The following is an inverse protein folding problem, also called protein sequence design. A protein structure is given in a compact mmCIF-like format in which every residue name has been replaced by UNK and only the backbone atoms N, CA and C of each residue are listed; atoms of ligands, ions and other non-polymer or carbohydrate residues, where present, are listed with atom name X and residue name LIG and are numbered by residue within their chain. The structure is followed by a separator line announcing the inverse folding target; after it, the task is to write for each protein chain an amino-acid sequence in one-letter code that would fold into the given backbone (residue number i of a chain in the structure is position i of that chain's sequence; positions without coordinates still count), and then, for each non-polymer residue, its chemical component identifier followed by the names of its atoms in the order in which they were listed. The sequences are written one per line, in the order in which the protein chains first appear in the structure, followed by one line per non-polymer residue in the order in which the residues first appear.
data_IF_920321972971
#
_entry.id   IF_920321972971
#
_cell.length_a   1.000
_cell.length_b   1.000
_cell.length_c   1.000
_cell.angle_alpha   90.00
_cell.angle_beta   90.00
_cell.angle_gamma   90.00
#
_symmetry.space_group_name_H-M   'P 1'
#
loop_
_entity.id
_entity.type
_entity.pdbx_description
1 polymer ?
#
# COMPACT_ATOMS: atom_id res chain seq x y z
N UNK A 1 -49.49 1.70 44.97
CA UNK A 1 -48.65 0.92 44.06
C UNK A 1 -47.33 1.55 44.96
N UNK A 2 -46.97 1.16 45.98
CA UNK A 2 -45.80 1.42 46.85
C UNK A 2 -44.61 1.89 46.19
N UNK A 3 -43.60 3.33 46.63
CA UNK A 3 -42.65 4.03 46.52
C UNK A 3 -41.67 3.04 45.77
N UNK A 4 -41.31 1.81 46.11
CA UNK A 4 -39.97 1.10 45.90
C UNK A 4 -40.75 0.63 43.82
N UNK A 5 -41.39 0.46 43.47
CA UNK A 5 -41.99 -0.02 42.21
C UNK A 5 -41.44 1.45 41.60
N UNK A 6 -41.91 2.59 41.94
CA UNK A 6 -41.68 3.80 40.66
C UNK A 6 -39.91 4.03 40.44
N UNK A 7 -39.32 4.02 41.87
CA UNK A 7 -37.49 3.72 41.39
C UNK A 7 -36.87 3.38 40.72
N UNK A 8 -37.34 1.69 40.74
CA UNK A 8 -37.09 0.50 39.83
C UNK A 8 -37.34 0.89 38.18
N UNK A 9 -39.07 1.69 37.92
CA UNK A 9 -38.51 2.04 36.37
C UNK A 9 -37.67 2.91 36.67
N UNK A 10 -37.71 4.05 37.02
CA UNK A 10 -36.68 5.60 36.77
C UNK A 10 -35.25 4.62 36.37
N UNK A 11 -34.99 3.92 37.47
CA UNK A 11 -33.35 3.23 37.22
C UNK A 11 -33.59 2.61 35.69
N UNK A 12 -34.54 1.74 35.52
CA UNK A 12 -34.56 1.00 33.75
C UNK A 12 -34.66 2.02 33.07
N UNK A 13 -35.55 2.77 32.94
CA UNK A 13 -35.57 3.66 32.01
C UNK A 13 -33.93 4.44 31.63
N UNK A 14 -33.49 5.01 32.45
CA UNK A 14 -32.27 5.58 32.67
C UNK A 14 -31.06 4.68 31.92
N UNK A 15 -31.01 3.45 32.45
CA UNK A 15 -30.29 2.21 31.62
C UNK A 15 -30.37 2.22 30.26
N UNK A 16 -31.86 1.88 29.59
CA UNK A 16 -32.24 2.08 28.29
C UNK A 16 -31.79 3.47 27.68
N UNK A 17 -32.12 4.34 28.42
CA UNK A 17 -31.13 5.82 27.66
C UNK A 17 -29.97 5.81 27.26
N UNK A 18 -29.01 4.94 28.35
CA UNK A 18 -28.22 5.37 28.58
C UNK A 18 -27.17 4.01 27.35
N UNK A 19 -28.05 3.14 27.00
CA UNK A 19 -27.99 1.93 25.96
C UNK A 19 -28.01 2.76 24.89
N UNK A 20 -29.27 3.25 24.18
CA UNK A 20 -29.41 3.97 23.38
C UNK A 20 -28.50 5.28 22.81
N UNK A 21 -27.85 5.61 23.67
CA UNK A 21 -26.92 6.78 23.25
C UNK A 21 -25.55 6.02 22.91
N UNK A 22 -25.22 5.04 23.90
CA UNK A 22 -23.95 4.33 23.57
C UNK A 22 -24.11 4.22 21.87
N UNK A 23 -25.04 3.11 21.81
CA UNK A 23 -25.53 2.46 20.50
C UNK A 23 -25.29 3.78 19.20
N UNK A 24 -26.44 5.12 19.73
CA UNK A 24 -25.94 5.90 18.35
C UNK A 24 -24.61 6.61 18.60
N UNK A 25 -24.21 6.65 19.70
CA UNK A 25 -22.87 7.06 19.41
C UNK A 25 -21.86 5.86 18.01
N UNK A 26 -21.56 5.07 18.88
CA UNK A 26 -21.20 3.99 18.07
C UNK A 26 -21.61 3.93 16.37
N UNK A 27 -23.04 3.88 16.21
CA UNK A 27 -23.51 4.05 15.00
C UNK A 27 -22.98 5.40 13.84
N UNK A 28 -22.46 6.68 14.79
CA UNK A 28 -22.08 7.66 14.12
C UNK A 28 -20.76 7.67 13.91
N UNK A 29 -19.64 7.08 14.77
CA UNK A 29 -18.81 6.46 14.64
C UNK A 29 -17.95 5.69 13.18
N UNK A 30 -19.11 4.38 13.42
CA UNK A 30 -19.01 3.68 12.18
C UNK A 30 -19.19 4.68 11.58
N UNK A 31 -20.02 5.19 10.99
CA UNK A 31 -20.63 6.27 9.59
C UNK A 31 -19.55 7.23 9.08
N UNK A 32 -18.96 7.26 10.45
CA UNK A 32 -17.72 8.55 10.07
C UNK A 32 -16.23 8.10 10.06
N UNK A 33 -16.51 6.26 10.10
CA UNK A 33 -15.07 5.54 9.47
C UNK A 33 -15.12 4.90 8.09
N UNK A 34 -16.56 4.79 7.48
CA UNK A 34 -16.78 4.96 6.39
C UNK A 34 -16.27 5.72 5.57
N UNK A 35 -16.45 7.05 5.82
CA UNK A 35 -16.80 8.26 5.19
C UNK A 35 -15.01 8.53 4.39
N UNK A 36 -13.61 7.47 5.23
CA UNK A 36 -12.40 7.97 4.91
C UNK A 36 -12.37 6.88 3.73
N UNK A 37 -12.59 7.69 2.47
CA UNK A 37 -11.85 7.28 1.56
C UNK A 37 -10.06 7.17 0.94
N UNK A 38 -9.54 6.47 0.80
CA UNK A 38 -8.25 6.77 0.67
C UNK A 38 -7.88 6.37 -0.90
N UNK A 39 -7.38 6.91 -1.41
CA UNK A 39 -7.21 6.74 -2.93
C UNK A 39 -6.52 5.84 -2.84
N UNK A 40 -6.71 5.39 -3.90
CA UNK A 40 -6.27 3.67 -4.56
C UNK A 40 -5.44 4.17 -6.06
N UNK A 41 -4.46 3.38 -6.37
CA UNK A 41 -3.70 3.15 -7.71
C UNK A 41 -4.14 2.02 -7.91
N UNK A 42 -4.47 2.33 -9.90
CA UNK A 42 -4.87 0.81 -10.22
C UNK A 42 -3.55 1.27 -11.26
N UNK A 43 -2.97 -0.21 -10.71
CA UNK A 43 -1.58 -1.06 -11.74
C UNK A 43 -2.29 -1.61 -13.21
N UNK A 44 -1.88 -1.00 -13.97
CA UNK A 44 -2.51 -2.57 -15.16
C UNK A 44 -1.11 -2.85 -15.37
N UNK A 45 -0.94 -4.13 -15.95
CA UNK A 45 0.19 -4.81 -16.16
C UNK A 45 -0.31 -5.59 -17.36
N UNK A 46 0.72 -6.54 -18.60
CA UNK A 46 0.30 -7.65 -19.04
C UNK A 46 -0.30 -8.76 -18.68
N UNK A 47 -0.42 -8.58 -17.68
CA UNK A 47 -0.88 -9.98 -16.30
C UNK A 47 -1.96 -9.87 -15.67
N UNK A 48 -2.58 -8.46 -15.95
CA UNK A 48 -3.76 -8.05 -15.41
C UNK A 48 -4.04 -7.28 -14.83
N UNK A 49 -4.96 -6.48 -13.21
CA UNK A 49 -4.78 -5.51 -12.66
C UNK A 49 -4.63 -5.43 -11.34
N UNK A 50 -3.62 -4.51 -10.54
CA UNK A 50 -3.52 -4.76 -9.79
C UNK A 50 -4.30 -3.14 -8.61
N UNK A 51 -4.39 -3.73 -7.80
CA UNK A 51 -5.42 -2.27 -7.22
C UNK A 51 -4.82 -2.61 -5.78
N UNK A 52 -3.90 -0.69 -5.50
CA UNK A 52 -3.15 -0.80 -4.30
C UNK A 52 -3.91 0.55 -3.39
N UNK A 53 -4.68 0.45 -2.45
CA UNK A 53 -5.02 1.56 -1.54
C UNK A 53 -3.85 1.84 -0.87
N UNK A 54 -3.92 3.31 -0.56
CA UNK A 54 -2.71 4.17 0.18
C UNK A 54 -2.64 4.97 0.85
N UNK A 55 -1.86 4.92 2.06
CA UNK A 55 -1.65 5.38 2.87
C UNK A 55 -1.39 7.23 3.28
N UNK A 56 -1.84 8.09 2.86
CA UNK A 56 -1.42 9.29 3.18
C UNK A 56 -1.07 10.03 4.37
N UNK A 57 -1.91 9.70 5.04
CA UNK A 57 -1.12 9.92 6.60
C UNK A 57 -0.59 9.65 7.13
N UNK A 58 -0.43 7.84 7.06
CA UNK A 58 0.69 7.61 7.45
C UNK A 58 2.42 7.56 6.67
N UNK A 59 2.42 7.92 5.54
CA UNK A 59 3.24 8.02 4.69
C UNK A 59 2.96 9.02 3.71
N UNK A 60 2.85 10.50 3.96
CA UNK A 60 2.51 11.69 3.08
C UNK A 60 3.73 11.87 2.04
N UNK A 61 5.09 11.93 2.47
CA UNK A 61 5.92 12.14 1.13
C UNK A 61 5.53 11.03 0.13
N UNK A 62 6.22 9.65 0.96
CA UNK A 62 5.61 8.60 -0.03
C UNK A 62 4.77 8.36 -1.22
N UNK A 63 3.48 8.72 -0.39
CA UNK A 63 2.31 9.14 -1.16
C UNK A 63 2.18 9.31 -2.70
N UNK A 64 2.76 11.05 -2.17
CA UNK A 64 2.65 12.09 -3.16
C UNK A 64 4.17 11.98 -3.94
N UNK A 65 5.03 11.40 -3.70
CA UNK A 65 5.83 10.86 -4.91
C UNK A 65 5.33 9.68 -5.57
N UNK A 66 4.87 8.56 -5.14
CA UNK A 66 4.27 7.63 -6.03
C UNK A 66 3.02 8.03 -6.62
N UNK A 67 1.93 9.02 -6.36
CA UNK A 67 1.13 9.57 -7.20
C UNK A 67 1.25 10.84 -8.19
N UNK A 68 2.51 11.54 -7.55
CA UNK A 68 2.90 12.44 -8.87
C UNK A 68 3.61 12.01 -9.84
N UNK A 69 4.66 10.97 -9.91
CA UNK A 69 5.23 10.09 -10.52
C UNK A 69 3.94 9.29 -11.56
N UNK A 70 3.01 8.63 -11.20
CA UNK A 70 1.71 8.22 -11.56
C UNK A 70 0.88 9.34 -12.65
N UNK A 71 0.92 10.46 -11.85
CA UNK A 71 0.12 11.23 -12.78
C UNK A 71 0.82 11.62 -14.26
N UNK A 72 2.26 12.22 -14.04
CA UNK A 72 3.57 12.16 -15.10
C UNK A 72 3.47 11.09 -16.22
N UNK A 73 2.61 9.92 -15.85
CA UNK A 73 2.97 9.00 -16.69
C UNK A 73 4.52 8.00 -16.80
N UNK A 74 5.20 8.38 -15.25
CA UNK A 74 6.68 8.44 -14.81
C UNK A 74 6.48 6.17 -14.95
N UNK A 75 5.53 6.15 -14.60
CA UNK A 75 5.11 4.47 -14.69
C UNK A 75 4.58 3.81 -15.85
N UNK A 76 4.49 4.26 -16.67
CA UNK A 76 3.63 3.88 -17.82
C UNK A 76 4.83 3.15 -18.98
N UNK A 77 4.55 2.16 -19.59
CA UNK A 77 6.31 1.41 -20.17
C UNK A 77 7.05 1.04 -19.23
N UNK A 78 6.59 1.03 -17.74
CA UNK A 78 8.12 -0.10 -17.25
C UNK A 78 7.73 -0.99 -16.91
N UNK A 79 8.57 -1.73 -16.25
CA UNK A 79 8.39 -3.38 -15.82
C UNK A 79 8.35 -3.76 -14.42
N UNK A 80 8.19 -4.68 -13.84
CA UNK A 80 8.42 -5.46 -12.96
C UNK A 80 9.81 -5.93 -13.43
N UNK A 81 10.83 -5.65 -13.06
CA UNK A 81 12.39 -5.37 -13.10
C UNK A 81 12.39 -7.12 -12.29
N UNK A 82 12.51 -7.09 -11.29
CA UNK A 82 12.98 -8.37 -10.69
C UNK A 82 12.24 -9.29 -9.40
N UNK A 83 12.15 -10.48 -8.92
CA UNK A 83 12.02 -10.83 -7.56
C UNK A 83 13.28 -11.23 -6.62
N UNK A 84 13.75 -9.85 -5.77
CA UNK A 84 14.62 -10.08 -4.80
C UNK A 84 14.40 -10.76 -3.70
N UNK A 85 15.70 -11.32 -3.59
CA UNK A 85 15.14 -12.51 -2.35
C UNK A 85 14.14 -13.37 -2.38
N UNK A 86 13.28 -13.31 -3.22
CA UNK A 86 11.93 -14.30 -2.83
C UNK A 86 10.92 -13.64 -2.32
N UNK A 87 11.37 -12.11 -2.11
CA UNK A 87 10.34 -11.71 -0.79
C UNK A 87 9.99 -10.34 -1.87
N UNK A 88 10.44 -9.65 -2.76
CA UNK A 88 10.17 -8.22 -3.26
C UNK A 88 9.86 -8.17 -4.18
N UNK A 89 8.98 -8.40 -5.19
CA UNK A 89 8.56 -7.42 -6.61
C UNK A 89 9.03 -6.20 -6.67
N UNK A 90 9.70 -5.97 -7.78
CA UNK A 90 10.54 -4.73 -7.43
C UNK A 90 10.05 -4.00 -9.16
N UNK A 91 9.68 -2.75 -9.01
CA UNK A 91 9.20 -2.14 -10.49
C UNK A 91 9.09 -0.32 -10.48
N UNK A 92 8.60 0.06 -11.41
CA UNK A 92 8.32 1.30 -11.49
C UNK A 92 9.07 2.21 -12.53
N UNK A 93 10.58 1.61 -12.97
CA UNK A 93 11.91 1.72 -13.75
C UNK A 93 11.39 1.57 -14.64
N UNK A 94 12.30 2.26 -16.04
CA UNK A 94 12.71 2.05 -17.52
C UNK A 94 13.78 1.50 -17.54
N UNK A 95 13.97 0.19 -18.27
CA UNK A 95 14.91 -1.05 -18.12
C UNK A 95 14.83 -0.82 -20.06
N UNK A 96 16.29 -0.47 -20.21
CA UNK A 96 16.77 -0.86 -21.73
C UNK A 96 17.90 -1.23 -21.81
N UNK A 97 17.92 -2.23 -23.33
CA UNK A 97 19.50 -3.24 -22.86
C UNK A 97 19.87 -3.57 -21.91
N UNK A 98 18.68 -3.34 -20.73
CA UNK A 98 19.18 -3.97 -19.45
C UNK A 98 19.42 -2.90 -18.52
N UNK A 99 20.03 -1.70 -18.93
CA UNK A 99 20.60 -0.75 -18.18
C UNK A 99 19.04 -0.24 -17.23
N UNK A 100 18.96 0.51 -16.09
CA UNK A 100 17.84 0.76 -15.36
C UNK A 100 18.63 2.13 -15.83
N UNK A 101 16.94 3.19 -16.33
CA UNK A 101 17.33 4.10 -16.67
C UNK A 101 17.48 5.24 -15.67
N UNK A 102 17.22 6.73 -15.99
CA UNK A 102 18.30 7.72 -14.76
C UNK A 102 17.22 6.96 -12.93
N UNK A 103 17.73 7.76 -12.01
CA UNK A 103 17.38 7.76 -10.98
C UNK A 103 15.78 8.60 -10.68
N UNK A 104 14.70 7.67 -10.07
CA UNK A 104 13.35 8.73 -9.80
C UNK A 104 13.53 9.67 -8.80
N UNK A 105 12.50 10.26 -8.41
CA UNK A 105 13.02 11.51 -7.30
C UNK A 105 13.17 10.91 -6.41
N UNK A 106 13.76 11.76 -5.44
CA UNK A 106 13.78 10.89 -3.82
C UNK A 106 12.94 11.96 -2.80
N UNK A 107 13.08 11.53 -1.80
CA UNK A 107 12.39 11.95 -0.31
C UNK A 107 12.92 11.19 0.43
N UNK A 108 12.57 12.32 1.27
CA UNK A 108 12.79 11.57 2.94
C UNK A 108 12.13 10.25 3.17
N UNK A 109 12.71 9.33 3.95
CA UNK A 109 12.34 7.95 4.06
C UNK A 109 11.49 7.81 5.27
N UNK A 110 10.44 7.67 5.24
CA UNK A 110 8.94 8.14 6.50
C UNK A 110 8.78 6.75 7.57
N UNK A 111 9.80 5.67 7.01
CA UNK A 111 9.62 4.37 7.59
C UNK A 111 10.14 4.69 9.02
N UNK A 112 11.11 5.22 9.65
CA UNK A 112 11.32 5.40 11.04
C UNK A 112 10.40 6.05 11.93
N UNK A 113 9.16 6.50 10.75
CA UNK A 113 8.05 7.92 11.53
C UNK A 113 6.87 7.27 10.96
N UNK A 114 6.65 5.92 10.68
CA UNK A 114 5.15 5.73 10.63
C UNK A 114 5.34 4.11 11.52
N UNK A 115 3.68 4.05 11.44
CA UNK A 115 3.54 2.43 11.89
C UNK A 115 3.48 1.37 10.81
N UNK A 116 3.64 1.07 9.62
CA UNK A 116 3.09 0.57 8.84
C UNK A 116 4.36 -0.76 8.64
N UNK A 117 3.91 -1.57 8.20
CA UNK A 117 4.59 -3.04 8.72
C UNK A 117 5.05 -3.50 6.81
N UNK A 118 5.91 -3.95 6.93
CA UNK A 118 6.43 -4.62 5.25
C UNK A 118 5.54 -6.34 5.38
N UNK A 119 4.29 -6.26 5.61
CA UNK A 119 3.24 -7.44 5.51
C UNK A 119 3.23 -7.99 3.81
N UNK A 120 2.84 -9.09 3.90
CA UNK A 120 2.33 -9.46 2.76
C UNK A 120 1.45 -8.44 2.04
N UNK A 121 1.71 -8.37 0.58
CA UNK A 121 1.00 -7.49 -0.09
C UNK A 121 1.06 -6.25 0.39
N UNK A 122 1.90 -6.00 1.27
CA UNK A 122 2.14 -4.06 1.39
C UNK A 122 3.22 -3.89 0.26
N UNK A 123 3.23 -2.33 -0.16
CA UNK A 123 3.52 -1.56 -1.01
C UNK A 123 4.62 -0.62 -0.73
N UNK A 124 5.25 -0.95 -1.18
CA UNK A 124 6.63 0.18 -0.23
C UNK A 124 7.43 0.97 -1.44
N UNK A 125 8.49 1.79 -0.99
CA UNK A 125 9.41 2.61 -1.98
C UNK A 125 10.91 1.57 -1.60
N UNK A 126 10.86 1.59 -2.69
CA UNK A 126 13.30 1.98 -2.73
C UNK A 126 13.51 2.42 -2.05
N UNK A 127 15.17 2.31 -1.20
CA UNK A 127 15.82 3.19 -0.53
C UNK A 127 16.85 3.54 -1.35
N UNK A 128 17.37 5.03 -1.82
CA UNK A 128 18.34 5.34 -1.95
C UNK A 128 19.74 5.07 -1.33
N UNK A 129 21.03 5.61 -2.34
CA UNK A 129 21.96 5.28 -1.50
C UNK A 129 22.16 5.71 0.13
N UNK A 130 21.98 7.02 0.55
CA UNK A 130 21.42 7.87 1.54
C UNK A 130 20.37 6.86 2.28
N UNK A 131 20.67 6.57 3.70
CA UNK A 131 19.99 5.89 3.87
C UNK A 131 18.60 6.25 4.13
N UNK A 132 18.58 7.23 4.76
CA UNK A 132 17.59 8.37 4.80
C UNK A 132 16.22 8.66 3.86
N UNK A 133 17.02 8.61 2.26
CA UNK A 133 16.19 9.18 1.42
C UNK A 133 15.61 7.68 0.58
N UNK A 134 14.47 7.70 0.56
CA UNK A 134 13.21 6.99 -0.46
C UNK A 134 13.35 7.13 -2.14
N UNK A 135 13.37 6.13 -3.19
CA UNK A 135 12.73 6.61 -4.46
C UNK A 135 11.24 6.41 -4.41
N UNK A 136 11.28 6.93 -5.80
CA UNK A 136 10.10 6.41 -6.28
C UNK A 136 9.64 5.61 -6.58
N UNK A 137 10.81 4.75 -6.94
CA UNK A 137 10.74 2.83 -7.58
C UNK A 137 9.63 2.21 -6.18
N UNK A 138 9.00 1.46 -6.99
CA UNK A 138 8.31 0.71 -5.43
C UNK A 138 8.52 -1.04 -5.98
N UNK A 139 7.89 -1.65 -4.54
CA UNK A 139 7.73 -2.74 -4.60
C UNK A 139 6.94 -2.86 -3.68
N UNK A 140 6.41 -4.44 -3.99
CA UNK A 140 5.23 -5.78 -3.63
C UNK A 140 6.08 -6.29 -2.98
N UNK A 141 5.52 -6.62 -1.33
CA UNK A 141 6.16 -7.53 -0.84
C UNK A 141 5.10 -8.99 -0.88
N UNK A 142 5.88 -10.13 -1.10
CA UNK A 142 5.81 -11.22 -1.40
C UNK A 142 5.33 -12.18 0.23
N UNK A 143 5.86 -11.83 0.93
CA UNK A 143 5.25 -12.63 2.52
C UNK A 143 5.66 -11.47 3.66
N UNK A 144 5.47 -12.05 4.57
CA UNK A 144 5.92 -10.90 6.15
C UNK A 144 7.07 -10.29 5.36
N UNK A 145 8.27 -9.32 5.83
CA UNK A 145 9.09 -9.12 5.64
C UNK A 145 9.80 -8.11 6.66
N UNK A 146 9.57 -8.44 8.12
CA UNK A 146 9.65 -7.55 9.11
C UNK A 146 11.08 -7.00 9.13
N UNK A 147 12.04 -7.68 8.26
CA UNK A 147 13.72 -7.37 8.15
C UNK A 147 13.75 -5.98 7.10
N UNK A 148 13.10 -5.97 6.60
CA UNK A 148 12.48 -4.33 6.09
C UNK A 148 12.22 -3.03 6.77
N UNK A 149 11.66 -3.62 7.94
CA UNK A 149 10.88 -2.41 8.93
C UNK A 149 11.92 -1.45 9.72
N UNK A 150 11.91 -0.32 9.59
CA UNK A 150 12.55 0.47 10.22
C UNK A 150 12.86 0.32 11.79
N UNK A 151 13.80 0.86 12.76
CA UNK A 151 14.10 0.58 14.19
C UNK A 151 14.03 -0.81 15.23
N UNK A 152 14.39 -1.77 13.82
CA UNK A 152 14.48 -3.21 14.60
C UNK A 152 16.67 -3.02 14.93
N UNK A 153 17.12 -2.18 14.86
CA UNK A 153 18.41 -1.43 15.40
C UNK A 153 18.70 -0.26 15.11
N UNK A 154 19.31 0.22 16.44
CA UNK A 154 19.94 1.36 16.06
C UNK A 154 20.15 2.24 14.73
N UNK A 155 19.99 2.99 13.91
CA UNK A 155 20.42 3.38 12.42
C UNK A 155 19.75 2.69 11.37
N UNK A 156 19.11 1.66 11.81
CA UNK A 156 18.11 1.24 10.60
C UNK A 156 17.31 1.89 10.28
N UNK A 157 16.95 2.62 8.98
CA UNK A 157 15.75 3.44 8.21
C UNK A 157 14.96 2.40 7.41
N UNK A 158 15.27 1.32 7.48
CA UNK A 158 14.15 0.45 6.78
C UNK A 158 13.93 0.80 5.12
N UNK A 159 12.55 0.40 4.89
CA UNK A 159 11.37 0.28 3.73
C UNK A 159 10.56 1.10 4.40
N UNK A 160 9.67 2.45 3.90
CA UNK A 160 8.65 3.02 3.90
C UNK A 160 7.66 2.26 3.14
N UNK A 161 6.39 1.46 3.94
CA UNK A 161 5.75 0.91 3.15
C UNK A 161 4.22 2.38 3.58
N UNK A 162 3.65 2.55 2.17
CA UNK A 162 2.70 3.35 1.89
C UNK A 162 1.36 3.07 1.17
N UNK A 163 1.26 1.74 1.04
CA UNK A 163 -0.11 1.07 0.57
C UNK A 163 -0.38 -0.01 0.78
N UNK A 164 -1.18 -1.36 0.35
CA UNK A 164 -1.61 -2.91 0.31
C UNK A 164 -2.30 -2.70 -0.81
N UNK A 165 -2.03 -4.12 -1.07
CA UNK A 165 -3.07 -4.39 -2.26
C UNK A 165 -4.46 -4.62 -1.58
N UNK A 166 -5.24 -4.09 -2.11
CA UNK A 166 -6.69 -4.51 -2.09
C UNK A 166 -7.23 -5.61 -3.05
N UNK A 167 -6.65 -6.07 -4.26
CA UNK A 167 -7.40 -6.49 -5.46
C UNK A 167 -6.49 -6.82 -6.11
N UNK A 168 -6.34 -8.05 -6.57
CA UNK A 168 -5.13 -8.48 -8.01
C UNK A 168 -4.39 -9.40 -7.30
N UNK A 169 -4.01 -9.31 -6.28
CA UNK A 169 -3.42 -10.94 -5.59
C UNK A 169 -3.01 -11.81 -6.60
N UNK A 170 -3.79 -12.62 -7.28
CA UNK A 170 -4.02 -13.65 -8.11
C UNK A 170 -3.18 -12.90 -9.34
N UNK A 171 -3.27 -11.81 -10.07
CA UNK A 171 -1.94 -11.00 -10.87
C UNK A 171 -0.56 -11.20 -10.57
N UNK A 172 -0.43 -10.85 -8.98
CA UNK A 172 0.80 -10.95 -8.27
C UNK A 172 1.39 -12.25 -8.58
N UNK A 173 0.36 -13.24 -8.33
CA UNK A 173 1.05 -14.48 -7.99
C UNK A 173 1.30 -15.14 -9.63
N UNK A 174 0.56 -14.72 -10.95
CA UNK A 174 1.22 -15.11 -12.00
C UNK A 174 2.26 -14.46 -12.55
N UNK A 175 2.45 -13.58 -11.90
CA UNK A 175 3.99 -12.66 -11.88
C UNK A 175 5.26 -13.28 -11.47
N UNK A 176 4.77 -14.03 -10.44
CA UNK A 176 5.50 -14.78 -9.76
C UNK A 176 5.84 -16.06 -10.29
N UNK A 177 5.05 -16.65 -10.60
CA UNK A 177 4.86 -18.26 -11.65
C UNK A 177 5.81 -17.78 -13.15
N UNK A 178 5.59 -16.65 -13.63
CA UNK A 178 5.93 -16.55 -15.35
C UNK A 178 7.80 -16.66 -14.84
N UNK A 179 8.33 -16.86 -13.85
CA UNK A 179 9.55 -16.73 -13.96
C UNK A 179 10.52 -15.44 -13.92
N UNK A 180 9.58 -14.39 -13.86
CA UNK A 180 10.45 -13.23 -12.91
C UNK A 180 11.72 -13.49 -12.19
N UNK A 181 12.96 -14.49 -12.01
CA UNK A 181 13.46 -14.91 -11.04
C UNK A 181 15.10 -14.77 -11.71
N UNK A 182 15.15 -13.93 -13.27
CA UNK A 182 16.40 -13.98 -14.09
C UNK A 182 17.15 -12.76 -13.45
N UNK A 183 18.60 -13.22 -12.82
CA UNK A 183 19.40 -11.68 -12.80
C UNK A 183 19.63 -11.13 -14.32
N UNK A 184 19.84 -9.68 -14.44
CA UNK A 184 20.06 -9.06 -14.97
C UNK A 184 20.67 -9.12 -16.68
N UNK A 185 21.73 -10.16 -16.16
CA UNK A 185 22.83 -10.97 -17.05
C UNK A 185 22.38 -11.99 -17.48
N UNK A 186 21.75 -13.43 -17.64
CA UNK A 186 20.97 -14.20 -18.15
C UNK A 186 19.41 -13.86 -19.24
N UNK A 187 19.46 -14.90 -20.23
CA UNK A 187 18.44 -14.47 -21.21
C UNK A 187 17.23 -14.08 -20.39
N UNK A 188 16.29 -13.13 -20.56
CA UNK A 188 15.10 -12.93 -19.08
C UNK A 188 14.40 -13.63 -20.08
N UNK A 189 13.04 -14.17 -19.35
CA UNK A 189 11.57 -14.62 -19.87
C UNK A 189 11.32 -13.76 -20.88
N UNK A 190 10.85 -14.46 -22.45
CA UNK A 190 10.70 -13.74 -23.31
C UNK A 190 9.22 -12.89 -23.31
N UNK A 191 8.41 -12.98 -22.05
CA UNK A 191 7.52 -12.23 -21.94
C UNK A 191 7.85 -11.33 -20.50
N UNK A 192 8.28 -10.02 -20.66
CA UNK A 192 8.96 -9.22 -19.59
C UNK A 192 6.96 -8.94 -19.18
N UNK A 193 7.36 -8.38 -17.12
CA UNK A 193 6.00 -8.00 -17.13
C UNK A 193 5.83 -6.47 -17.12
N UNK A 194 5.18 -5.74 -18.23
CA UNK A 194 5.59 -4.54 -18.29
C UNK A 194 4.14 -4.12 -17.66
N UNK A 195 4.79 -2.57 -17.11
CA UNK A 195 3.72 -2.40 -16.41
C UNK A 195 2.95 -1.07 -17.79
N UNK A 196 1.43 -1.36 -17.90
CA UNK A 196 1.03 -0.58 -18.94
C UNK A 196 0.35 0.87 -18.86
N UNK A 197 -0.06 0.86 -17.80
CA UNK A 197 -0.49 2.26 -17.23
C UNK A 197 -0.26 2.22 -15.37
N UNK A 198 -0.46 3.33 -14.75
CA UNK A 198 -0.83 3.40 -13.33
C UNK A 198 -1.28 4.86 -13.58
N UNK A 199 -2.68 4.52 -13.08
CA UNK A 199 -3.98 5.38 -12.22
C UNK A 199 -4.08 5.63 -11.08
N UNK A 200 -4.76 6.89 -10.95
CA UNK A 200 -4.85 7.36 -9.75
C UNK A 200 -6.51 7.50 -9.08
N UNK A 201 -7.14 7.32 -8.24
CA UNK A 201 -8.42 7.74 -7.98
C UNK A 201 -8.95 7.53 -6.53
N UNK A 202 -9.81 7.97 -6.44
CA UNK A 202 -10.41 8.90 -4.88
C UNK A 202 -12.01 8.33 -4.71
N UNK A 203 -12.31 8.04 -5.67
CA UNK A 203 -13.80 7.21 -4.71
C UNK A 203 -13.93 5.65 -5.16
N UNK A 204 -14.60 4.76 -4.33
CA UNK A 204 -14.42 3.54 -3.98
C UNK A 204 -15.03 2.65 -5.21
N UNK A 205 -15.47 3.27 -6.34
CA UNK A 205 -16.10 2.69 -7.43
C UNK A 205 -15.37 1.47 -8.41
N UNK A 206 -14.02 1.01 -7.67
CA UNK A 206 -13.13 -0.19 -8.14
C UNK A 206 -13.84 -1.47 -7.84
N UNK A 207 -14.64 -1.45 -7.32
CA UNK A 207 -15.67 -2.58 -6.82
C UNK A 207 -16.54 -3.10 -7.69
N UNK A 208 -17.16 -2.21 -8.33
CA UNK A 208 -17.98 -2.50 -9.92
C UNK A 208 -16.68 -2.85 -10.95
N UNK A 209 -15.93 -2.71 -10.77
CA UNK A 209 -14.86 -3.14 -12.34
C UNK A 209 -14.64 -4.51 -12.13
#
# INVERSE_FOLDING_TARGET
MSNQKKWVFGILAMAICLLLIGYVRVGHVWQKMSDISYPYAKINTNFGRIYVELYPKEAPLAVKAFIQRAKNKGYDGTEFDRIVAGRMLVGGRKVRDGKRGQDPDFFLNESVNNTLKNTLFSVGSLRAKERHLSTSDFFINLQDNDVLDANRRYGNYGHCVYGQIIKGSKVVNKIIQSGLTVPYNEKQSKDRVQILSVSIHQDQGWFLE
#
